data_IF_442728365386
#
_entry.id   IF_442728365386
#
_cell.length_a   1.000
_cell.length_b   1.000
_cell.length_c   1.000
_cell.angle_alpha   90.00
_cell.angle_beta   90.00
_cell.angle_gamma   90.00
#
_symmetry.space_group_name_H-M   'P 1'
#
loop_
_entity.id
_entity.type
_entity.pdbx_description
1 polymer ?
#
# COMPACT_ATOMS: atom_id res chain seq x y z
N UNK A 1 8.49 12.40 -4.92
CA UNK A 1 8.31 11.25 -6.04
C UNK A 1 6.62 10.90 -6.47
N UNK A 2 5.62 10.78 -5.81
CA UNK A 2 4.50 10.20 -5.87
C UNK A 2 3.74 11.96 -6.68
N UNK A 3 4.27 12.74 -6.59
CA UNK A 3 3.83 14.02 -7.42
C UNK A 3 4.36 13.86 -8.27
N UNK A 4 5.86 13.57 -8.86
CA UNK A 4 6.62 13.63 -10.05
C UNK A 4 6.00 12.69 -11.10
N UNK A 5 5.62 10.82 -10.26
CA UNK A 5 5.75 10.03 -10.84
C UNK A 5 4.20 9.45 -11.55
N UNK A 6 3.20 10.13 -10.34
CA UNK A 6 2.03 10.01 -10.78
C UNK A 6 0.84 11.39 -10.39
N UNK A 7 1.35 12.28 -10.56
CA UNK A 7 0.57 13.33 -10.35
C UNK A 7 0.02 13.83 -9.07
N UNK A 8 0.15 12.46 -7.98
CA UNK A 8 -0.50 12.56 -6.96
C UNK A 8 0.28 14.00 -5.80
N UNK A 9 -0.75 14.74 -5.49
CA UNK A 9 -0.67 15.41 -4.48
C UNK A 9 -1.39 15.27 -3.10
N UNK A 10 -1.55 16.03 -1.81
CA UNK A 10 -2.19 16.13 -0.83
C UNK A 10 -3.97 16.32 -1.23
N UNK A 11 -4.24 16.49 -2.39
CA UNK A 11 -5.66 16.56 -2.74
C UNK A 11 -6.15 15.09 -3.19
N UNK A 12 -5.09 14.45 -3.33
CA UNK A 12 -5.49 13.22 -4.17
C UNK A 12 -5.29 12.10 -2.96
N UNK A 13 -4.98 12.10 -1.54
CA UNK A 13 -5.20 11.44 -0.44
C UNK A 13 -6.37 10.68 -0.57
N UNK A 14 -7.41 10.38 -0.59
CA UNK A 14 -8.40 9.53 -0.42
C UNK A 14 -8.29 8.96 -1.90
N UNK A 15 -8.41 9.69 -3.08
CA UNK A 15 -8.26 8.64 -4.49
C UNK A 15 -7.30 7.75 -4.05
N UNK A 16 -5.57 8.01 -3.65
CA UNK A 16 -5.03 6.81 -3.62
C UNK A 16 -5.19 5.98 -2.07
N UNK A 17 -6.22 5.91 -1.23
CA UNK A 17 -6.39 5.39 0.09
C UNK A 17 -7.41 4.24 -0.90
N UNK A 18 -8.42 5.09 -1.63
CA UNK A 18 -9.47 3.35 -2.44
C UNK A 18 -8.80 3.37 -3.33
N UNK A 19 -8.02 3.20 -4.25
CA UNK A 19 -7.18 3.04 -4.94
C UNK A 19 -6.14 1.36 -4.26
N UNK A 20 -5.52 2.17 -3.15
CA UNK A 20 -5.14 1.00 -1.79
C UNK A 20 -5.65 -0.41 -1.71
N UNK A 21 -6.98 0.41 -0.73
CA UNK A 21 -8.35 -0.69 -0.44
C UNK A 21 -8.81 -1.55 -1.24
N UNK A 22 -8.89 -1.36 -2.44
CA UNK A 22 -9.31 -2.42 -3.64
C UNK A 22 -8.37 -2.79 -4.01
N UNK A 23 -7.10 -2.19 -4.27
CA UNK A 23 -5.73 -3.19 -4.91
C UNK A 23 -5.00 -4.36 -3.69
N UNK A 24 -5.53 -3.92 -2.34
CA UNK A 24 -5.11 -5.11 -1.63
C UNK A 24 -5.95 -6.37 -1.60
N UNK A 25 -7.34 -6.48 -2.35
CA UNK A 25 -8.33 -7.31 -2.31
C UNK A 25 -7.70 -8.73 -3.08
N UNK A 26 -7.14 -7.92 -4.20
CA UNK A 26 -6.89 -8.91 -5.57
C UNK A 26 -5.74 -9.37 -5.62
N UNK A 27 -4.59 -8.48 -5.06
CA UNK A 27 -3.15 -8.90 -4.68
C UNK A 27 -2.58 -9.63 -4.10
N UNK A 28 -1.77 -10.06 -4.09
CA UNK A 28 -1.30 -11.34 -3.00
C UNK A 28 -0.58 -10.64 -1.60
N UNK A 29 -0.74 -11.00 -0.30
CA UNK A 29 -0.31 -10.38 0.84
C UNK A 29 1.13 -11.08 0.93
N UNK A 30 2.17 -10.60 0.69
CA UNK A 30 3.85 -10.98 0.88
C UNK A 30 3.94 -10.60 2.73
N UNK A 31 3.74 -11.67 3.06
CA UNK A 31 4.15 -11.99 4.53
C UNK A 31 6.25 -11.50 4.68
N UNK A 32 5.65 -10.24 5.60
CA UNK A 32 6.71 -10.06 6.19
C UNK A 32 7.19 -10.23 8.09
N UNK A 33 8.35 -9.44 8.41
CA UNK A 33 8.45 -10.08 9.99
C UNK A 33 7.59 -10.06 10.54
N UNK A 34 7.59 -10.95 11.60
CA UNK A 34 6.31 -11.08 12.97
C UNK A 34 7.35 -10.43 14.67
N UNK A 35 6.75 -10.01 14.99
CA UNK A 35 7.54 -9.52 16.04
C UNK A 35 6.51 -9.21 17.20
N UNK A 36 6.71 -8.72 18.68
CA UNK A 36 5.80 -8.57 19.52
C UNK A 36 4.72 -7.36 19.48
N UNK A 37 5.07 -6.71 18.19
CA UNK A 37 4.06 -5.58 17.98
C UNK A 37 2.88 -6.38 17.06
N UNK A 38 3.18 -7.69 16.77
CA UNK A 38 2.19 -8.28 15.29
C UNK A 38 2.96 -8.47 14.04
N UNK A 39 2.24 -9.04 13.34
CA UNK A 39 2.18 -9.35 11.52
C UNK A 39 2.62 -8.26 10.67
N UNK A 40 3.53 -8.46 10.30
CA UNK A 40 3.68 -7.57 9.17
C UNK A 40 3.34 -8.35 7.37
N UNK A 41 2.78 -7.11 6.61
CA UNK A 41 2.55 -7.81 5.55
C UNK A 41 3.25 -6.51 4.26
N UNK A 42 3.34 -6.90 3.07
CA UNK A 42 3.43 -6.05 1.92
C UNK A 42 3.00 -6.48 1.05
N UNK A 43 1.98 -5.73 0.48
CA UNK A 43 1.26 -5.71 -1.26
C UNK A 43 2.33 -4.77 -2.08
N UNK A 44 2.38 -5.45 -3.32
CA UNK A 44 2.73 -4.86 -4.24
C UNK A 44 1.63 -5.32 -5.62
N UNK A 45 1.36 -4.02 -6.06
CA UNK A 45 0.96 -4.26 -7.15
C UNK A 45 0.68 -2.69 -8.14
N UNK A 46 0.80 -3.41 -9.46
CA UNK A 46 0.70 -2.57 -10.43
C UNK A 46 -0.08 -1.44 -11.00
N UNK A 47 0.31 0.15 -10.69
CA UNK A 47 -0.42 1.08 -10.76
C UNK A 47 0.44 1.85 -12.33
N UNK A 48 -1.09 2.35 -13.31
CA UNK A 48 -0.77 2.38 -14.70
C UNK A 48 -1.81 4.31 -14.61
N UNK A 49 -1.01 5.08 -14.83
CA UNK A 49 -1.07 6.52 -15.36
C UNK A 49 -0.80 7.09 -16.08
N UNK A 50 -1.64 7.68 -17.03
CA UNK A 50 -1.02 8.04 -18.46
C UNK A 50 -0.27 6.62 -19.00
N UNK A 51 0.72 6.88 -19.61
CA UNK A 51 1.51 6.01 -20.27
C UNK A 51 2.73 5.42 -19.55
N UNK A 52 2.66 5.71 -18.05
CA UNK A 52 3.52 5.15 -17.08
C UNK A 52 3.16 3.66 -16.00
N UNK A 53 3.68 2.80 -16.26
CA UNK A 53 3.00 2.04 -15.21
C UNK A 53 4.30 2.18 -14.11
N UNK A 54 3.75 1.85 -12.81
CA UNK A 54 4.89 1.65 -11.86
C UNK A 54 4.10 0.74 -11.03
N UNK A 55 5.02 0.00 -9.82
CA UNK A 55 4.96 -0.57 -8.82
C UNK A 55 4.67 0.20 -7.55
N UNK A 56 3.41 0.38 -6.85
CA UNK A 56 3.39 0.59 -5.82
C UNK A 56 3.21 -0.57 -4.57
N UNK A 57 4.18 0.10 -3.74
CA UNK A 57 4.27 -0.87 -2.29
C UNK A 57 3.70 -0.92 -1.41
N UNK A 58 2.91 -1.51 -0.53
CA UNK A 58 2.10 -0.86 0.66
C UNK A 58 2.56 -1.55 1.98
N UNK A 59 2.82 -1.05 2.85
CA UNK A 59 3.11 -2.28 4.06
C UNK A 59 2.38 -1.56 5.17
N UNK A 60 1.66 -3.27 5.91
CA UNK A 60 0.90 -3.38 6.41
C UNK A 60 1.09 -3.91 7.93
N UNK A 61 0.60 -3.84 8.76
CA UNK A 61 0.95 -4.49 10.47
C UNK A 61 -0.55 -4.90 11.03
N UNK A 62 -0.91 -6.19 11.40
CA UNK A 62 -1.73 -6.57 11.84
C UNK A 62 -1.28 -6.40 13.58
N UNK A 63 -1.68 -5.85 14.19
CA UNK A 63 -1.56 -5.68 15.66
C UNK A 63 -2.19 -7.37 16.31
N UNK A 64 -1.31 -7.49 17.65
CA UNK A 64 -1.83 -8.65 18.33
C UNK A 64 -3.33 -8.90 18.51
N UNK A 65 -3.38 -7.71 18.83
CA UNK A 65 -4.91 -7.41 19.60
C UNK A 65 -5.99 -6.79 18.81
N UNK A 66 -5.57 -6.58 17.11
CA UNK A 66 -6.55 -6.49 16.24
C UNK A 66 -6.79 -7.30 15.07
N UNK A 67 -8.06 -6.91 14.67
CA UNK A 67 -8.53 -8.25 13.54
C UNK A 67 -8.38 -6.92 12.16
N UNK A 68 -7.70 -6.10 11.81
CA UNK A 68 -7.77 -5.34 11.07
C UNK A 68 -6.37 -5.08 10.88
N UNK A 69 -5.62 -4.84 9.72
CA UNK A 69 -4.58 -3.94 9.14
C UNK A 69 -4.63 -2.89 9.54
N UNK A 70 -3.09 -2.00 9.40
CA UNK A 70 -3.19 -0.95 9.17
C UNK A 70 -2.28 -0.29 8.51
N UNK A 71 -1.78 0.37 7.78
CA UNK A 71 -1.01 0.96 7.04
C UNK A 71 0.01 1.67 7.50
N UNK A 72 1.31 1.30 7.50
CA UNK A 72 2.46 1.98 8.49
C UNK A 72 3.57 2.70 7.06
N UNK A 73 3.62 2.25 5.52
CA UNK A 73 4.29 2.85 4.98
C UNK A 73 3.63 2.19 3.13
N UNK A 74 4.02 3.78 2.55
CA UNK A 74 3.43 3.34 0.97
C UNK A 74 4.40 4.31 -0.22
N UNK A 75 5.18 3.25 -0.67
CA UNK A 75 5.89 4.00 -2.00
C UNK A 75 5.79 3.75 -3.20
N UNK A 76 6.33 4.04 -4.23
CA UNK A 76 6.28 3.81 -5.21
C UNK A 76 8.42 3.08 -5.28
N UNK A 77 8.46 1.81 -5.98
CA UNK A 77 9.15 0.95 -5.94
C UNK A 77 10.08 1.33 -7.02
#
# INVERSE_FOLDING_TARGET
MFKEVLGFDETNAEELRQIILDAIKTNEAIPQRVDEYGRRFAVDFAFRKFASEVIIRTSWIIRNNELYPRLTSCYIK
#
